data_IF_247714446135
#
_entry.id   IF_247714446135
#
_cell.length_a   1.000
_cell.length_b   1.000
_cell.length_c   1.000
_cell.angle_alpha   90.00
_cell.angle_beta   90.00
_cell.angle_gamma   90.00
#
_symmetry.space_group_name_H-M   'P 1'
#
loop_
_entity.id
_entity.type
_entity.pdbx_description
1 polymer ?
#
# COMPACT_ATOMS: atom_id res chain seq x y z
N UNK A 1 5.06 10.70 -16.16
CA UNK A 1 4.31 9.98 -14.84
C UNK A 1 3.98 8.69 -15.39
N UNK A 2 4.67 8.18 -14.57
CA UNK A 2 4.35 6.40 -14.57
C UNK A 2 3.68 5.88 -13.43
N UNK A 3 2.93 5.97 -13.48
CA UNK A 3 1.75 5.74 -12.42
C UNK A 3 1.26 4.33 -12.83
N UNK A 4 1.32 3.33 -11.23
CA UNK A 4 1.04 1.78 -11.68
C UNK A 4 0.85 1.94 -9.82
N UNK A 5 -0.59 0.65 -10.36
CA UNK A 5 -1.34 0.13 -8.93
C UNK A 5 -0.65 -1.13 -8.73
N UNK A 6 -0.43 -1.40 -7.40
CA UNK A 6 0.20 -2.73 -6.57
C UNK A 6 -1.48 -2.76 -5.66
N UNK A 7 -1.57 -4.22 -5.36
CA UNK A 7 -2.86 -4.56 -4.98
C UNK A 7 -1.81 -5.89 -3.96
N UNK A 8 -2.11 -5.45 -2.38
CA UNK A 8 -1.43 -6.42 -1.54
C UNK A 8 -2.47 -6.85 -0.64
N UNK A 9 -2.45 -8.65 -0.64
CA UNK A 9 -3.23 -9.50 0.52
C UNK A 9 -2.92 -9.15 2.05
N UNK A 10 -3.70 -8.27 2.46
CA UNK A 10 -3.76 -8.31 4.12
C UNK A 10 -4.02 -9.53 4.52
N UNK A 11 -2.75 -9.40 6.05
CA UNK A 11 -3.02 -10.80 6.93
C UNK A 11 -3.86 -10.51 7.76
N UNK A 12 -4.72 -9.40 7.85
CA UNK A 12 -5.82 -9.39 9.03
C UNK A 12 -6.24 -8.33 8.93
N UNK A 13 -7.65 -7.57 8.50
CA UNK A 13 -8.21 -6.63 8.83
C UNK A 13 -8.01 -5.53 9.22
N UNK A 14 -7.72 -4.48 8.60
CA UNK A 14 -7.10 -3.29 9.33
C UNK A 14 -7.80 -2.73 10.55
N UNK A 15 -7.13 -2.29 11.55
CA UNK A 15 -7.62 -1.71 12.82
C UNK A 15 -7.78 -0.10 13.06
N UNK A 16 -8.02 0.13 13.80
CA UNK A 16 -8.13 1.73 13.89
C UNK A 16 -6.90 2.21 13.64
N UNK A 17 -5.83 1.63 14.49
CA UNK A 17 -4.39 1.76 14.79
C UNK A 17 -3.81 1.84 13.42
N UNK A 18 -4.10 1.19 12.33
CA UNK A 18 -3.72 0.95 11.63
C UNK A 18 -4.11 1.83 10.41
N UNK A 19 -4.99 2.54 10.79
CA UNK A 19 -5.68 3.96 10.15
C UNK A 19 -4.56 5.04 9.84
N UNK A 20 -4.02 5.28 11.18
CA UNK A 20 -2.98 6.01 11.58
C UNK A 20 -1.61 5.93 10.13
N UNK A 21 -0.98 4.43 10.33
CA UNK A 21 -0.15 4.24 9.30
C UNK A 21 -0.68 4.33 7.70
N UNK A 22 -1.83 4.43 7.20
CA UNK A 22 -2.33 4.33 6.38
C UNK A 22 -2.42 5.79 6.09
N UNK A 23 -2.62 6.57 6.45
CA UNK A 23 -2.66 8.11 6.59
C UNK A 23 -0.88 8.54 6.46
N UNK A 24 -0.10 8.00 6.92
CA UNK A 24 1.37 8.31 6.96
C UNK A 24 2.16 8.17 5.67
N UNK A 25 1.44 6.43 5.63
CA UNK A 25 1.91 6.14 4.03
C UNK A 25 1.13 6.97 2.66
N UNK A 26 0.11 7.43 2.79
CA UNK A 26 -0.16 8.19 2.00
C UNK A 26 0.17 9.49 2.14
N UNK A 27 1.08 10.05 2.87
CA UNK A 27 1.86 11.36 2.21
C UNK A 27 3.02 11.49 2.10
N UNK A 28 3.34 9.48 2.11
CA UNK A 28 5.06 9.53 1.85
C UNK A 28 5.07 10.30 0.34
N UNK A 29 6.39 10.70 0.26
CA UNK A 29 6.98 11.17 -1.27
C UNK A 29 6.73 9.75 -2.52
N UNK A 30 5.80 10.06 -3.46
CA UNK A 30 5.77 8.96 -4.60
C UNK A 30 4.88 8.28 -4.42
N UNK A 31 3.91 8.25 -3.54
CA UNK A 31 3.03 7.49 -2.99
C UNK A 31 1.86 8.41 -3.70
N UNK A 32 0.73 7.83 -4.13
CA UNK A 32 -0.45 8.95 -4.88
C UNK A 32 -1.46 8.89 -3.94
N UNK A 33 -1.76 7.08 -3.94
CA UNK A 33 -3.28 7.22 -3.64
C UNK A 33 -2.64 5.28 -2.50
N UNK A 34 -3.57 5.45 -1.49
CA UNK A 34 -3.92 3.83 -0.77
C UNK A 34 -5.26 3.73 -0.43
N UNK A 35 -5.67 2.59 -0.74
CA UNK A 35 -7.15 2.78 -0.76
C UNK A 35 -7.09 1.18 0.08
N UNK A 36 -8.04 1.06 0.73
CA UNK A 36 -8.48 -0.37 1.44
C UNK A 36 -9.37 -1.50 0.05
N UNK A 37 -9.40 -2.23 -0.30
CA UNK A 37 -10.31 -2.61 -1.31
C UNK A 37 -12.16 -3.07 -0.29
N UNK A 38 -12.96 -3.23 -0.81
CA UNK A 38 -14.64 -3.17 -0.45
C UNK A 38 -14.39 -4.59 0.49
N UNK A 39 -13.23 -5.76 0.13
CA UNK A 39 -13.74 -6.71 0.76
C UNK A 39 -13.07 -6.70 1.62
N UNK A 40 -12.09 -5.74 2.18
CA UNK A 40 -11.56 -5.64 3.90
C UNK A 40 -10.10 -6.37 3.68
N UNK A 41 -9.71 -7.20 2.52
CA UNK A 41 -8.82 -8.15 2.76
C UNK A 41 -7.53 -7.64 1.69
N UNK A 42 -7.97 -6.39 1.82
CA UNK A 42 -6.62 -6.22 0.33
C UNK A 42 -6.30 -4.86 0.23
N UNK A 43 -5.19 -4.47 0.23
CA UNK A 43 -4.61 -2.78 0.13
C UNK A 43 -4.32 -2.39 -1.18
N UNK A 44 -4.75 -1.49 -1.89
CA UNK A 44 -4.62 -0.95 -3.35
C UNK A 44 -4.04 0.13 -2.82
N UNK A 45 -2.18 -0.05 -3.87
CA UNK A 45 -1.26 1.25 -3.67
C UNK A 45 -1.13 2.20 -5.41
N UNK A 46 -1.24 3.15 -5.35
CA UNK A 46 -1.04 3.64 -6.66
C UNK A 46 0.22 4.56 -6.05
N UNK A 47 1.44 4.09 -7.36
CA UNK A 47 2.36 4.91 -6.70
C UNK A 47 3.04 5.70 -8.40
N UNK A 48 4.12 6.31 -7.63
CA UNK A 48 4.80 6.96 -9.49
C UNK A 48 6.17 6.23 -9.44
N UNK A 49 5.98 5.12 -10.28
CA UNK A 49 7.01 4.39 -10.21
C UNK A 49 8.24 4.87 -11.21
N UNK A 50 8.24 6.12 -11.43
CA UNK A 50 9.52 7.13 -11.51
C UNK A 50 10.25 7.70 -10.29
N UNK A 51 9.27 7.47 -9.40
CA UNK A 51 10.15 7.88 -8.19
C UNK A 51 10.40 6.59 -6.60
N UNK A 52 9.80 5.82 -7.05
CA UNK A 52 9.87 4.75 -5.97
C UNK A 52 9.12 3.14 -7.07
N UNK A 53 10.20 2.30 -6.49
CA UNK A 53 10.45 0.78 -7.16
C UNK A 53 9.44 0.14 -6.11
N UNK A 54 8.71 -1.08 -6.87
CA UNK A 54 7.63 -2.08 -6.00
C UNK A 54 8.54 -2.39 -4.43
N UNK A 55 9.58 -2.44 -4.81
CA UNK A 55 10.40 -2.80 -3.37
C UNK A 55 10.55 -1.88 -2.29
N UNK A 56 10.37 -0.79 -2.97
CA UNK A 56 10.20 0.88 -2.24
C UNK A 56 8.89 0.98 -1.84
N UNK A 57 8.07 0.54 -2.32
CA UNK A 57 6.52 0.57 -1.98
C UNK A 57 6.18 -0.49 -0.81
N UNK A 58 6.45 -1.57 -0.94
CA UNK A 58 6.37 -3.16 0.28
C UNK A 58 6.95 -2.08 1.75
N UNK A 59 8.32 -1.75 1.15
CA UNK A 59 9.42 -1.16 2.75
C UNK A 59 8.72 -0.05 3.25
N UNK A 60 7.53 0.53 2.60
CA UNK A 60 7.43 2.07 2.72
C UNK A 60 6.11 1.06 4.28
N UNK A 61 5.36 0.41 3.28
CA UNK A 61 4.21 -0.53 4.13
C UNK A 61 4.54 -1.03 5.43
N UNK A 62 5.57 -1.97 5.08
CA UNK A 62 6.32 -2.84 6.55
C UNK A 62 6.65 -0.98 7.77
N UNK A 63 7.14 -0.79 6.92
CA UNK A 63 7.65 0.50 8.21
C UNK A 63 6.64 0.93 8.48
N UNK A 64 5.53 1.34 8.09
CA UNK A 64 4.28 1.74 9.03
C UNK A 64 3.39 0.83 9.56
N UNK A 65 3.88 -0.60 9.68
CA UNK A 65 3.69 -1.71 10.11
C UNK A 65 2.07 -2.05 9.53
N UNK A 66 1.83 -2.09 8.61
CA UNK A 66 0.38 -2.59 7.81
C UNK A 66 0.65 -4.36 7.76
N UNK A 67 -0.57 -4.65 8.01
CA UNK A 67 -0.27 -5.85 7.97
C UNK A 67 -0.72 -6.70 6.61
N UNK A 68 0.39 -6.38 5.48
CA UNK A 68 0.53 -7.06 4.50
C UNK A 68 1.50 -8.63 4.39
N UNK A 69 0.84 -9.30 3.19
CA UNK A 69 0.99 -10.44 3.34
C UNK A 69 1.74 -10.74 1.80
N UNK A 70 1.55 -10.65 1.49
CA UNK A 70 2.19 -10.64 0.09
C UNK A 70 1.71 -9.70 -1.41
N UNK A 71 2.19 -9.29 -2.04
CA UNK A 71 1.76 -8.59 -3.20
C UNK A 71 0.76 -9.96 -4.56
N UNK A 72 -0.41 -9.11 -4.71
CA UNK A 72 -1.46 -9.33 -5.29
C UNK A 72 -0.97 -9.58 -7.15
N UNK A 73 -0.85 -10.32 -7.66
CA UNK A 73 -0.18 -9.81 -9.11
C UNK A 73 -1.47 -9.86 -10.04
N UNK A 74 -1.77 -8.82 -10.54
CA UNK A 74 -3.48 -8.91 -11.38
C UNK A 74 -2.81 -9.44 -12.72
N UNK A 75 -3.38 -10.36 -13.14
CA UNK A 75 -3.36 -11.17 -14.16
C UNK A 75 -3.76 -10.08 -15.52
#
# INVERSE_FOLDING_TARGET
MTKVQLEYELVRPLTDEDAGGLADVHSWYGIQRVQLAPSLDKLIVEYDASRLSEKDVEAVLHRFRLPIQRKWVVP
#
